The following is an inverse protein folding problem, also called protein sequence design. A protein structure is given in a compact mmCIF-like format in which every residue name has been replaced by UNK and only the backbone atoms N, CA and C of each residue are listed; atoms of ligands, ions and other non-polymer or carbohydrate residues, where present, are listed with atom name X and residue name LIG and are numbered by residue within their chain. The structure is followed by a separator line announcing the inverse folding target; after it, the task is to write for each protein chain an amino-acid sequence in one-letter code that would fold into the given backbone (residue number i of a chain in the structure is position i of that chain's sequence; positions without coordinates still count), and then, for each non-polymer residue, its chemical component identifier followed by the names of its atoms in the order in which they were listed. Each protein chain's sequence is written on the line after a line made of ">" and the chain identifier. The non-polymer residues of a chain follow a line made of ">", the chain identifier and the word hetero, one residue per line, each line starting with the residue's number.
data_IF_100432821108
#
_entry.id   IF_100432821108
#
_cell.length_a   1.000
_cell.length_b   1.000
_cell.length_c   1.000
_cell.angle_alpha   90.00
_cell.angle_beta   90.00
_cell.angle_gamma   90.00
#
_symmetry.space_group_name_H-M   'P 1'
#
loop_
_entity.id
_entity.type
_entity.pdbx_description
1 polymer ?
#
# COMPACT_ATOMS: atom_id res chain seq x y z
N UNK A 1 -8.80 9.52 17.35
CA UNK A 1 -8.80 10.19 16.51
C UNK A 1 -9.12 9.95 15.05
N UNK A 2 -9.87 11.13 14.24
CA UNK A 2 -10.30 10.84 12.94
C UNK A 2 -9.48 10.56 12.00
N UNK A 3 -9.55 9.52 10.98
CA UNK A 3 -7.82 9.31 10.04
C UNK A 3 -8.35 10.65 9.04
N UNK A 4 -6.87 11.24 8.66
CA UNK A 4 -6.92 12.36 8.24
C UNK A 4 -5.88 11.91 6.60
N UNK A 5 -5.84 12.38 6.01
CA UNK A 5 -5.19 12.54 4.75
C UNK A 5 -4.73 13.63 3.73
N UNK A 6 -3.91 13.73 2.66
CA UNK A 6 -3.82 14.91 2.04
C UNK A 6 -3.44 14.08 0.64
N UNK A 7 -4.37 14.57 -0.75
CA UNK A 7 -4.07 13.38 -1.58
C UNK A 7 -3.43 14.94 -2.36
N UNK A 8 -3.68 16.11 -2.17
CA UNK A 8 -2.85 17.04 -3.17
C UNK A 8 -1.43 17.27 -3.14
N UNK A 9 -0.64 16.12 -3.03
CA UNK A 9 0.88 16.47 -2.94
C UNK A 9 1.10 14.81 -3.41
N UNK A 10 0.30 14.05 -4.29
CA UNK A 10 0.42 12.84 -4.82
C UNK A 10 0.64 12.85 -6.00
N UNK A 11 2.22 12.37 -6.40
CA UNK A 11 2.65 12.57 -7.31
C UNK A 11 1.98 12.43 -9.07
N UNK A 12 0.82 11.70 -8.84
CA UNK A 12 0.28 11.17 -10.26
C UNK A 12 -1.20 12.09 -10.10
N UNK A 13 -1.51 13.22 -9.38
CA UNK A 13 -2.22 13.97 -8.87
C UNK A 13 -2.22 14.99 -8.78
N UNK A 14 -1.27 15.55 -8.42
CA UNK A 14 -0.48 16.97 -8.55
C UNK A 14 -0.95 17.82 -9.61
N UNK A 15 -1.00 17.30 -10.46
CA UNK A 15 -1.41 18.54 -11.74
C UNK A 15 -3.09 17.94 -11.68
N UNK A 16 -3.81 17.74 -10.85
CA UNK A 16 -5.21 17.43 -11.50
C UNK A 16 -6.01 16.70 -10.40
N UNK A 17 -6.55 17.17 -9.18
CA UNK A 17 -6.50 16.38 -7.61
C UNK A 17 -8.13 15.70 -8.04
N UNK A 18 -8.74 16.25 -9.11
CA UNK A 18 -9.95 15.61 -9.45
C UNK A 18 -10.10 14.32 -9.93
N UNK A 19 -9.38 13.33 -10.68
CA UNK A 19 -8.75 12.60 -11.03
C UNK A 19 -8.38 11.51 -9.79
N UNK A 20 -8.19 12.19 -8.78
CA UNK A 20 -8.23 11.19 -7.56
C UNK A 20 -9.90 10.60 -7.11
N UNK A 21 -11.02 11.28 -7.88
CA UNK A 21 -11.92 10.63 -7.41
C UNK A 21 -12.64 9.99 -8.66
N UNK A 22 -13.37 9.44 -8.06
CA UNK A 22 -14.63 8.72 -9.29
C UNK A 22 -15.98 8.13 -8.60
N UNK A 23 -16.98 8.65 -9.77
CA UNK A 23 -18.51 8.64 -9.36
C UNK A 23 -18.63 7.42 -9.03
N UNK A 24 -19.87 7.51 -7.86
CA UNK A 24 -20.32 6.01 -7.62
C UNK A 24 -22.12 6.21 -7.00
N UNK A 25 -22.34 5.03 -7.47
CA UNK A 25 -23.47 4.81 -6.67
C UNK A 25 -23.78 3.81 -6.13
N UNK A 26 -24.31 4.16 -4.61
CA UNK A 26 -24.30 3.36 -3.68
C UNK A 26 -25.70 3.15 -2.96
N UNK A 27 -26.14 2.17 -2.66
CA UNK A 27 -27.27 2.10 -2.17
C UNK A 27 -28.59 3.27 -3.04
N UNK A 28 -28.42 3.18 -3.99
CA UNK A 28 -29.03 4.44 -5.17
C UNK A 28 -29.29 6.13 -4.73
N UNK A 29 -27.76 6.21 -3.98
CA UNK A 29 -27.04 7.57 -4.07
C UNK A 29 -26.32 7.88 -4.90
N UNK A 30 -26.15 8.65 -5.55
CA UNK A 30 -25.02 9.18 -6.07
C UNK A 30 -23.66 10.08 -5.46
N UNK A 31 -22.46 9.96 -5.77
CA UNK A 31 -21.51 10.18 -4.81
C UNK A 31 -20.13 10.78 -5.42
N UNK A 32 -19.47 10.97 -4.65
CA UNK A 32 -17.70 10.91 -5.10
C UNK A 32 -17.65 9.86 -4.26
N UNK A 33 -16.52 8.99 -4.27
CA UNK A 33 -15.41 8.23 -3.97
C UNK A 33 -13.83 8.26 -4.11
N UNK A 34 -13.10 8.17 -3.40
CA UNK A 34 -11.52 8.16 -3.95
C UNK A 34 -11.38 6.92 -4.88
N UNK A 35 -10.75 6.48 -5.79
CA UNK A 35 -10.06 5.77 -6.72
C UNK A 35 -9.58 4.33 -5.99
N UNK A 36 -9.91 2.85 -6.24
CA UNK A 36 -9.65 2.50 -4.77
C UNK A 36 -8.57 1.80 -4.80
N UNK A 37 -8.05 2.52 -5.38
CA UNK A 37 -5.95 2.41 -5.10
C UNK A 37 -5.57 3.14 -4.15
N UNK A 38 -5.90 4.56 -4.20
CA UNK A 38 -5.58 5.14 -3.36
C UNK A 38 -6.29 5.60 -2.29
N UNK A 39 -7.46 4.80 -2.19
CA UNK A 39 -8.02 4.43 -1.00
C UNK A 39 -7.19 3.66 -0.42
N UNK A 40 -7.15 2.41 -0.70
CA UNK A 40 -6.23 1.57 -0.17
C UNK A 40 -4.73 2.21 -0.09
N UNK A 41 -4.19 2.68 -0.25
CA UNK A 41 -2.75 3.12 0.74
C UNK A 41 -3.29 3.89 1.65
N UNK A 42 -3.73 4.47 1.41
CA UNK A 42 -4.24 5.54 2.50
C UNK A 42 -4.60 4.44 3.73
N UNK A 43 -5.10 3.85 3.99
CA UNK A 43 -5.44 2.66 4.85
C UNK A 43 -4.21 1.68 4.76
N UNK A 44 -3.37 1.50 4.09
CA UNK A 44 -2.33 0.11 3.92
C UNK A 44 -1.36 1.07 5.00
N UNK A 45 -0.78 2.45 4.93
CA UNK A 45 -0.14 2.99 5.68
C UNK A 45 -0.05 2.43 7.07
N UNK A 46 -1.45 2.05 7.80
CA UNK A 46 -1.08 1.16 9.19
C UNK A 46 -0.54 0.21 8.93
N UNK A 47 -0.56 -0.43 8.12
CA UNK A 47 0.35 -2.18 7.88
C UNK A 47 1.85 -1.83 7.58
N UNK A 48 1.99 -0.75 6.90
CA UNK A 48 3.23 -0.53 6.40
C UNK A 48 4.53 0.08 7.80
N UNK A 49 3.48 0.66 8.55
CA UNK A 49 3.68 1.99 9.61
C UNK A 49 4.35 3.23 9.32
N UNK A 50 3.97 3.21 8.04
CA UNK A 50 4.27 4.95 7.19
C UNK A 50 3.11 6.01 7.40
N UNK A 51 3.30 7.17 8.11
CA UNK A 51 2.20 8.00 7.83
C UNK A 51 2.37 8.78 6.80
N UNK A 52 3.61 8.74 5.54
CA UNK A 52 3.47 9.45 4.56
C UNK A 52 4.62 8.44 3.54
N UNK A 53 4.31 8.44 2.25
CA UNK A 53 5.24 7.99 1.12
C UNK A 53 5.77 8.81 0.66
N UNK A 54 7.10 8.88 0.32
CA UNK A 54 8.57 9.79 0.17
C UNK A 54 9.24 9.54 -0.90
N UNK A 55 10.21 9.56 -1.71
CA UNK A 55 11.25 9.19 -2.34
C UNK A 55 11.83 8.59 -1.57
N UNK A 56 12.45 8.89 -0.36
CA UNK A 56 13.63 8.11 0.47
C UNK A 56 13.09 7.31 0.94
N UNK A 57 11.76 6.82 1.45
CA UNK A 57 11.42 5.98 1.72
C UNK A 57 10.22 4.96 1.22
N UNK A 58 10.33 4.90 -0.50
CA UNK A 58 9.49 4.16 -0.87
C UNK A 58 9.68 2.80 -1.15
N UNK A 59 10.84 3.04 -1.24
CA UNK A 59 12.09 1.00 -1.32
C UNK A 59 11.23 0.73 -0.01
N UNK A 60 11.07 1.12 1.40
CA UNK A 60 11.00 0.52 2.33
C UNK A 60 10.04 0.17 2.49
N UNK A 61 9.07 1.41 2.36
CA UNK A 61 7.33 0.79 1.98
C UNK A 61 6.84 0.14 1.23
N UNK A 62 7.60 -0.19 -0.20
CA UNK A 62 7.40 -1.79 -0.57
C UNK A 62 7.41 -2.73 -0.03
N UNK A 63 8.94 -2.65 0.25
CA UNK A 63 9.47 -3.98 1.12
C UNK A 63 8.40 -4.16 2.69
N UNK A 64 7.98 -3.27 3.54
CA UNK A 64 7.05 -3.88 3.94
C UNK A 64 5.81 -4.47 3.77
N UNK A 65 5.30 -3.40 2.48
CA UNK A 65 4.09 -4.31 2.12
C UNK A 65 4.54 -5.61 1.33
N UNK A 66 5.70 -5.83 0.77
CA UNK A 66 5.46 -7.43 0.79
C UNK A 66 5.61 -8.33 1.28
N UNK A 67 6.12 -7.75 3.17
CA UNK A 67 6.35 -8.64 3.79
C UNK A 67 4.53 -9.24 4.41
N UNK A 68 4.23 -7.95 4.76
CA UNK A 68 2.73 -8.06 5.05
C UNK A 68 1.72 -9.15 4.17
N UNK A 69 1.82 -8.89 2.80
CA UNK A 69 1.38 -9.34 1.65
C UNK A 69 2.08 -11.55 1.66
N UNK A 70 3.09 -11.60 1.97
CA UNK A 70 4.06 -12.93 1.93
C UNK A 70 3.38 -13.44 3.39
N UNK A 71 3.77 -12.98 4.62
CA UNK A 71 3.45 -13.47 6.08
C UNK A 71 2.23 -13.49 6.07
N UNK A 72 1.19 -12.66 6.12
CA UNK A 72 -0.02 -12.79 6.37
C UNK A 72 -1.37 -13.37 5.55
N UNK A 73 -0.47 -13.37 4.14
CA UNK A 73 -0.92 -14.28 3.37
C UNK A 73 -2.84 -13.29 2.98
N UNK A 74 -2.04 -12.10 2.36
CA UNK A 74 -2.80 -11.07 2.45
C UNK A 74 -2.43 -10.43 0.91
N UNK A 75 -3.48 -9.59 0.21
CA UNK A 75 -3.38 -8.91 -0.77
C UNK A 75 -3.48 -7.38 -0.34
N UNK A 76 -3.14 -6.75 -1.04
CA UNK A 76 -2.85 -4.84 -0.89
C UNK A 76 -4.45 -4.27 -1.01
N UNK A 77 -5.35 -4.91 -2.04
CA UNK A 77 -6.81 -5.05 -2.11
C UNK A 77 -7.25 -5.72 -2.95
N UNK A 78 -8.85 -6.33 -3.00
CA UNK A 78 -9.33 -7.16 -3.45
C UNK A 78 -9.93 -6.21 -4.69
N UNK A 79 -10.22 -6.79 -6.38
CA UNK A 79 -10.87 -6.22 -7.20
C UNK A 79 -11.92 -7.21 -7.68
N UNK A 80 -12.56 -7.08 -8.99
CA UNK A 80 -13.46 -7.99 -9.47
C UNK A 80 -12.51 -8.42 -11.19
N UNK A 81 -12.16 -9.55 -11.30
CA UNK A 81 -11.72 -10.01 -12.68
C UNK A 81 -12.69 -11.06 -13.02
N UNK A 82 -12.33 -11.13 -14.35
CA UNK A 82 -13.21 -12.16 -15.14
C UNK A 82 -12.79 -12.95 -15.82
N UNK A 83 -12.99 -14.19 -15.94
CA UNK A 83 -12.13 -15.34 -16.20
C UNK A 83 -12.85 -15.50 -17.92
N UNK A 84 -12.23 -16.63 -18.47
CA UNK A 84 -12.31 -16.60 -20.01
C UNK A 84 -13.56 -17.01 -20.65
N UNK A 85 -14.57 -17.29 -19.13
CA UNK A 85 -16.06 -17.46 -19.95
C UNK A 85 -17.05 -16.16 -19.48
N UNK A 86 -16.33 -15.32 -19.12
CA UNK A 86 -17.38 -14.56 -18.71
C UNK A 86 -17.70 -14.39 -17.39
N UNK A 87 -17.30 -15.15 -16.65
CA UNK A 87 -17.56 -15.05 -14.87
C UNK A 87 -16.82 -13.88 -14.01
N UNK A 88 -17.27 -13.34 -13.31
CA UNK A 88 -16.65 -12.55 -12.64
C UNK A 88 -16.03 -13.22 -10.80
N UNK A 89 -15.20 -12.91 -10.54
CA UNK A 89 -14.51 -13.56 -9.58
C UNK A 89 -13.58 -12.21 -8.57
N UNK A 90 -13.46 -12.49 -7.74
CA UNK A 90 -12.92 -11.63 -6.52
C UNK A 90 -11.37 -11.96 -6.51
N UNK A 91 -10.46 -11.03 -7.23
CA UNK A 91 -9.20 -10.91 -7.96
C UNK A 91 -8.05 -10.34 -7.02
N UNK A 92 -7.45 -11.05 -6.18
CA UNK A 92 -6.40 -10.48 -5.41
C UNK A 92 -5.16 -9.47 -6.39
N UNK A 93 -5.46 -8.50 -5.26
CA UNK A 93 -4.56 -7.32 -6.56
C UNK A 93 -3.27 -6.89 -4.93
N UNK A 94 -2.12 -7.73 -5.35
CA UNK A 94 -1.25 -6.78 -4.81
C UNK A 94 -0.18 -5.66 -5.05
N UNK A 95 0.39 -5.23 -4.53
CA UNK A 95 1.34 -3.79 -4.66
C UNK A 95 2.36 -4.28 -5.39
N UNK A 96 2.08 -3.15 -6.55
CA UNK A 96 3.56 -3.47 -7.31
C UNK A 96 4.31 -1.89 -7.20
N UNK A 97 5.39 -1.72 -7.63
CA UNK A 97 6.40 -0.63 -7.39
C UNK A 97 6.19 0.22 -7.89
N UNK A 98 5.24 0.67 -9.11
CA UNK A 98 4.93 1.49 -9.80
C UNK A 98 3.82 1.80 -9.16
N UNK A 99 2.74 1.44 -8.51
CA UNK A 99 1.82 1.94 -7.58
C UNK A 99 2.69 2.65 -5.75
N UNK A 100 3.69 2.52 -5.75
CA UNK A 100 4.63 3.37 -4.91
C UNK A 100 5.05 4.44 -5.65
N UNK A 101 5.47 4.51 -6.55
CA UNK A 101 5.99 5.33 -7.20
C UNK A 101 5.04 6.60 -7.68
N UNK A 102 3.83 6.18 -8.12
CA UNK A 102 2.16 6.84 -8.54
C UNK A 102 1.85 7.66 -6.99
N UNK A 103 2.00 7.07 -5.81
CA UNK A 103 1.35 7.59 -4.64
C UNK A 103 2.64 8.23 -3.74
N UNK A 104 3.65 8.68 -4.51
CA UNK A 104 4.63 9.94 -3.45
C UNK A 104 4.37 10.58 -3.35
N UNK A 105 4.25 11.04 -2.10
CA UNK A 105 3.38 12.35 -1.77
C UNK A 105 2.24 12.30 -1.24
N UNK A 106 1.79 11.00 -0.76
CA UNK A 106 0.40 10.66 0.23
C UNK A 106 0.80 10.62 1.78
N UNK A 107 0.11 11.77 2.33
CA UNK A 107 0.11 11.64 3.78
C UNK A 107 -1.09 11.05 4.47
N UNK A 108 -0.52 11.23 5.57
CA UNK A 108 -2.00 10.11 6.71
C UNK A 108 -1.82 11.26 7.99
N UNK A 109 -2.57 10.87 9.22
CA UNK A 109 -2.61 10.40 10.43
C UNK A 109 -1.50 8.98 11.07
N UNK A 110 -1.57 8.41 10.34
CA UNK A 110 -0.43 7.26 10.95
C UNK A 110 1.00 7.46 11.52
N UNK A 111 0.93 6.79 12.36
CA UNK A 111 2.21 6.82 12.89
C UNK A 111 3.71 6.23 11.53
N UNK A 112 4.61 6.73 12.03
CA UNK A 112 5.93 5.98 11.16
C UNK A 112 6.85 5.40 12.06
N UNK A 113 7.21 4.44 11.79
CA UNK A 113 8.02 3.56 12.88
C UNK A 113 9.06 2.91 12.01
N UNK A 114 10.48 3.47 12.93
CA UNK A 114 11.39 2.71 12.55
C UNK A 114 11.66 0.96 12.23
N UNK A 115 12.07 0.40 11.47
CA UNK A 115 12.26 -0.84 11.08
C UNK A 115 12.17 -1.64 12.05
N UNK A 116 12.97 -1.83 13.23
CA UNK A 116 13.13 -2.34 14.22
C UNK A 116 11.88 -2.16 15.19
N UNK A 117 11.04 -0.64 15.31
CA UNK A 117 9.91 -0.57 16.11
C UNK A 117 8.90 -0.97 15.17
N UNK A 118 8.85 -1.27 14.49
CA UNK A 118 7.92 -1.64 13.05
C UNK A 118 7.81 -3.20 13.11
N UNK A 119 9.34 -4.21 13.22
CA UNK A 119 9.09 -5.34 13.16
C UNK A 119 8.58 -5.65 14.40
N UNK A 120 9.03 -5.14 15.70
CA UNK A 120 8.58 -5.81 17.20
C UNK A 120 6.96 -5.56 17.41
N UNK A 121 6.62 -4.51 16.41
CA UNK A 121 4.79 -4.32 16.39
C UNK A 121 4.27 -5.84 15.68
N UNK A 122 4.88 -5.95 14.19
CA UNK A 122 4.54 -6.66 13.23
C UNK A 122 4.28 -8.05 14.04
N UNK A 123 5.44 -8.53 14.37
CA UNK A 123 5.64 -9.80 14.98
C UNK A 123 4.47 -10.13 16.00
N UNK A 124 4.51 -9.25 16.94
CA UNK A 124 3.67 -9.05 18.37
C UNK A 124 2.41 -9.20 17.75
N UNK A 125 1.74 -8.61 17.03
CA UNK A 125 0.57 -9.10 16.08
C UNK A 125 0.54 -9.95 15.29
N UNK A 126 1.31 -10.56 14.58
CA UNK A 126 1.25 -11.53 13.86
C UNK A 126 1.98 -13.14 14.20
N UNK A 127 2.45 -13.34 15.91
CA UNK A 127 2.77 -14.39 16.05
C UNK A 127 2.34 -16.01 15.83
N UNK A 128 1.23 -16.13 15.14
CA UNK A 128 0.66 -17.12 14.88
C UNK A 128 1.40 -17.64 13.18
N UNK A 129 1.98 -16.81 12.46
CA UNK A 129 2.84 -17.08 11.31
C UNK A 129 3.96 -16.43 11.30
N UNK A 130 4.35 -15.14 11.71
CA UNK A 130 5.72 -14.27 11.88
C UNK A 130 6.57 -15.37 12.24
N UNK A 131 7.70 -15.57 11.52
CA UNK A 131 9.02 -16.06 11.48
C UNK A 131 9.88 -15.29 12.41
N UNK A 132 10.99 -15.73 12.37
CA UNK A 132 12.30 -15.42 13.51
C UNK A 132 12.37 -13.78 12.73
N UNK A 133 13.10 -12.57 13.27
CA UNK A 133 12.96 -10.90 13.27
C UNK A 133 13.99 -11.25 12.21
N UNK A 134 15.17 -11.58 12.07
CA UNK A 134 16.67 -11.55 11.12
C UNK A 134 15.71 -12.47 9.83
N UNK A 135 14.76 -13.16 9.73
CA UNK A 135 14.04 -13.68 8.13
C UNK A 135 13.40 -12.36 7.92
N UNK A 136 12.39 -11.77 8.50
CA UNK A 136 11.89 -10.61 8.40
C UNK A 136 12.70 -9.69 7.74
N UNK A 137 14.12 -9.21 8.58
CA UNK A 137 14.72 -8.41 8.22
C UNK A 137 15.43 -8.55 6.63
N UNK A 138 16.05 -10.05 6.48
CA UNK A 138 16.32 -10.34 4.96
C UNK A 138 15.56 -10.08 4.29
N UNK A 139 14.14 -10.31 4.15
CA UNK A 139 13.12 -10.19 3.28
C UNK A 139 12.59 -8.82 2.86
N UNK A 140 12.93 -7.56 3.82
CA UNK A 140 13.09 -6.06 3.93
C UNK A 140 14.07 -5.69 2.99
N UNK A 141 15.63 -6.08 3.08
CA UNK A 141 16.52 -5.94 2.48
C UNK A 141 16.61 -6.51 1.08
N UNK A 142 15.87 -7.77 0.72
CA UNK A 142 15.45 -8.15 -0.60
C UNK A 142 14.96 -7.15 -1.58
N UNK A 143 13.80 -7.17 -0.74
CA UNK A 143 12.58 -6.07 -1.75
C UNK A 143 13.11 -4.46 -1.80
N UNK A 144 13.40 -4.24 -1.00
CA UNK A 144 14.42 -3.03 -1.16
C UNK A 144 15.05 -2.51 -2.16
N UNK A 145 15.90 -3.50 -2.26
CA UNK A 145 16.95 -4.07 -3.56
C UNK A 145 16.28 -3.61 -4.93
N UNK A 146 15.38 -4.72 -4.93
CA UNK A 146 14.36 -4.78 -6.06
C UNK A 146 13.80 -3.89 -6.85
N UNK A 147 13.03 -2.86 -5.48
CA UNK A 147 12.39 -1.81 -5.69
C UNK A 147 13.17 -0.56 -6.11
N UNK A 148 14.38 -0.56 -5.79
CA UNK A 148 15.71 0.07 -6.07
C UNK A 148 16.49 0.05 -7.44
N UNK A 149 16.36 -1.30 -7.62
CA UNK A 149 17.08 -1.52 -9.30
C UNK A 149 16.51 -1.30 -10.39
N UNK A 150 14.49 -1.79 -9.67
CA UNK A 150 13.92 -1.47 -10.84
C UNK A 150 13.79 0.12 -10.92
N UNK A 151 13.74 1.14 -10.32
CA UNK A 151 13.76 2.42 -10.01
C UNK A 151 14.59 3.03 -11.20
N UNK A 152 15.97 2.43 -11.01
CA UNK A 152 17.18 2.82 -12.38
C UNK A 152 16.76 2.11 -13.90
N UNK A 153 15.86 1.36 -13.67
CA UNK A 153 15.40 1.05 -15.06
C UNK A 153 14.47 1.76 -15.64
N UNK A 154 14.03 2.42 -15.39
CA UNK A 154 12.54 3.31 -15.81
C UNK A 154 13.33 4.69 -15.93
#
# INVERSE_FOLDING_TARGET
>A
MPLSWNIGNIEMYKDDVDKAYIKVEEFGRKGYDLVPMTKAFIFWSGATGYGSITKSNAAEYYARSKVVEKICNTSFMQGWGEDENGNSYVKDIYIEMQNVKDHIGLATNHNTFSTTQWLDIFIRNNRSVAPDKKVIKGMIVVYKYEYEQWEKTK
#
